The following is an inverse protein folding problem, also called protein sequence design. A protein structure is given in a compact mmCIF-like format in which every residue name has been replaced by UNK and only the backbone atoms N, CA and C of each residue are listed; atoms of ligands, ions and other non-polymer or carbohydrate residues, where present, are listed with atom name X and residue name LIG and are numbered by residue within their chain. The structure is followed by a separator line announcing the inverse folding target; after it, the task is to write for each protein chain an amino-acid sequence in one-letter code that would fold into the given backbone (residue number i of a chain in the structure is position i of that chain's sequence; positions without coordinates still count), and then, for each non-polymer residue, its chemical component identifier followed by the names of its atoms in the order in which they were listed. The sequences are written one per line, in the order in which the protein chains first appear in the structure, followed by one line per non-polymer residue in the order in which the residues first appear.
data_IF_033005489204
#
_entry.id   IF_033005489204
#
_cell.length_a   1.000
_cell.length_b   1.000
_cell.length_c   1.000
_cell.angle_alpha   90.00
_cell.angle_beta   90.00
_cell.angle_gamma   90.00
#
_symmetry.space_group_name_H-M   'P 1'
#
loop_
_entity.id
_entity.type
_entity.pdbx_description
1 polymer ?
#
# COMPACT_ATOMS: atom_id res chain seq x y z
N UNK A 1 29.54 8.83 -15.63
CA UNK A 1 28.53 8.38 -15.24
C UNK A 1 28.08 8.68 -16.60
N UNK A 2 27.12 7.37 -17.18
CA UNK A 2 26.71 7.78 -18.60
C UNK A 2 25.14 8.22 -18.28
N UNK A 3 24.51 9.26 -18.94
CA UNK A 3 23.44 10.42 -18.97
C UNK A 3 22.34 9.67 -19.35
N UNK A 4 22.29 8.65 -19.99
CA UNK A 4 21.22 7.52 -20.85
C UNK A 4 20.28 6.91 -19.49
N UNK A 5 21.20 6.09 -18.68
CA UNK A 5 19.88 5.23 -17.58
C UNK A 5 19.23 6.02 -16.75
N UNK A 6 19.72 7.70 -16.33
CA UNK A 6 18.41 8.64 -15.73
C UNK A 6 17.34 8.87 -16.95
N UNK A 7 17.94 8.73 -17.85
CA UNK A 7 16.11 8.72 -19.22
C UNK A 7 15.44 7.68 -19.03
N UNK A 8 16.26 6.47 -19.31
CA UNK A 8 15.78 5.13 -19.07
C UNK A 8 14.69 4.66 -17.73
N UNK A 9 15.16 5.09 -16.13
CA UNK A 9 14.44 5.51 -15.14
C UNK A 9 13.29 6.59 -15.35
N UNK A 10 13.45 7.51 -15.51
CA UNK A 10 12.41 8.72 -15.39
C UNK A 10 11.44 8.41 -16.55
N UNK A 11 11.71 7.84 -17.99
CA UNK A 11 10.70 7.17 -18.82
C UNK A 11 9.43 5.92 -17.91
N UNK A 12 10.59 5.00 -17.54
CA UNK A 12 9.64 4.28 -16.69
C UNK A 12 8.90 4.22 -15.54
N UNK A 13 9.26 5.29 -14.78
CA UNK A 13 8.51 6.02 -13.86
C UNK A 13 7.15 7.20 -14.46
N UNK A 14 7.83 7.48 -15.34
CA UNK A 14 6.51 8.32 -16.16
C UNK A 14 5.37 7.19 -16.58
N UNK A 15 5.91 5.63 -16.86
CA UNK A 15 4.93 4.85 -17.42
C UNK A 15 4.35 4.37 -16.51
N UNK A 16 4.59 4.10 -15.06
CA UNK A 16 4.22 3.85 -14.26
C UNK A 16 2.83 4.83 -13.14
N UNK A 17 3.13 5.88 -13.70
CA UNK A 17 1.88 6.87 -13.11
C UNK A 17 1.03 7.77 -14.18
N UNK A 18 0.75 7.34 -15.59
CA UNK A 18 0.34 7.87 -16.33
C UNK A 18 -0.50 6.74 -17.01
N UNK A 19 -1.21 6.22 -16.90
CA UNK A 19 -2.69 5.73 -18.14
C UNK A 19 -3.52 6.17 -17.79
N UNK A 20 -3.66 6.70 -18.95
CA UNK A 20 -4.71 7.61 -19.61
C UNK A 20 -5.93 6.57 -19.90
N UNK A 21 -7.25 6.62 -19.24
CA UNK A 21 -8.61 5.73 -19.69
C UNK A 21 -9.13 6.52 -20.74
N UNK A 22 -9.04 6.52 -22.10
CA UNK A 22 -9.48 6.99 -23.02
C UNK A 22 -10.50 6.00 -23.81
N UNK A 23 -11.84 6.97 -23.62
CA UNK A 23 -13.04 5.93 -24.45
C UNK A 23 -13.06 6.20 -25.20
N UNK A 24 -14.37 5.22 -26.17
CA UNK A 24 -14.24 5.07 -27.82
C UNK A 24 -14.62 6.44 -27.99
N UNK A 25 -14.16 6.37 -29.53
CA UNK A 25 -15.11 6.52 -30.54
C UNK A 25 -14.38 6.26 -31.86
N UNK A 26 -15.34 5.69 -32.85
CA UNK A 26 -14.63 5.47 -34.46
C UNK A 26 -14.44 7.15 -34.92
N UNK A 27 -13.48 6.89 -36.48
CA UNK A 27 -13.24 6.21 -37.26
C UNK A 27 -12.28 6.50 -38.33
N UNK A 28 -11.48 5.99 -39.11
CA UNK A 28 -12.20 4.99 -40.04
C UNK A 28 -10.25 4.85 -40.76
N UNK A 29 -10.63 3.11 -41.26
CA UNK A 29 -9.97 2.40 -42.60
C UNK A 29 -8.17 2.95 -42.25
N UNK A 30 -7.81 1.53 -43.05
CA UNK A 30 -6.38 1.66 -43.69
C UNK A 30 -5.16 1.47 -43.84
N UNK A 31 -4.65 0.83 -43.37
CA UNK A 31 -3.86 -0.22 -43.34
C UNK A 31 -3.38 -1.73 -42.61
N UNK A 32 -3.53 -3.10 -43.78
CA UNK A 32 -3.63 -4.04 -43.19
C UNK A 32 -2.14 -4.63 -43.14
N UNK A 33 -2.13 -5.11 -41.93
CA UNK A 33 -0.56 -5.67 -41.54
C UNK A 33 -0.99 -7.20 -41.01
N UNK A 34 -1.37 -8.09 -41.48
CA UNK A 34 -1.58 -9.21 -40.43
C UNK A 34 -0.83 -9.51 -39.70
N UNK A 35 -0.98 -10.68 -38.92
CA UNK A 35 -0.20 -11.26 -37.06
C UNK A 35 -0.18 -10.29 -36.46
N UNK A 36 -0.38 -10.10 -35.42
CA UNK A 36 -0.20 -10.43 -33.70
C UNK A 36 -1.53 -10.56 -33.28
N UNK A 37 -2.15 -11.40 -33.31
CA UNK A 37 -3.21 -11.80 -32.98
C UNK A 37 -3.53 -13.43 -32.15
N UNK A 38 -2.31 -13.64 -31.02
CA UNK A 38 -2.41 -14.28 -30.47
C UNK A 38 -1.84 -14.84 -28.71
N UNK A 39 -2.60 -14.37 -27.75
CA UNK A 39 -1.50 -14.87 -26.30
C UNK A 39 -2.15 -13.91 -25.33
N UNK A 40 -3.07 -12.57 -25.69
CA UNK A 40 -3.22 -11.76 -24.41
C UNK A 40 -4.18 -11.74 -23.44
N UNK A 41 -4.59 -12.99 -23.04
CA UNK A 41 -5.42 -13.10 -22.02
C UNK A 41 -4.79 -13.97 -20.69
N UNK A 42 -3.46 -14.99 -20.68
CA UNK A 42 -3.28 -15.04 -19.77
C UNK A 42 -2.03 -14.35 -18.50
N UNK A 43 -1.55 -13.85 -19.75
CA UNK A 43 -0.40 -12.81 -19.14
C UNK A 43 -0.80 -11.42 -17.75
N UNK A 44 -1.69 -10.82 -18.28
CA UNK A 44 -2.57 -10.06 -17.01
C UNK A 44 -2.72 -10.25 -15.83
N UNK A 45 -3.35 -11.64 -15.92
CA UNK A 45 -3.33 -12.36 -14.78
C UNK A 45 -2.29 -12.10 -13.58
N UNK A 46 -1.03 -13.19 -14.22
CA UNK A 46 0.09 -12.90 -13.70
C UNK A 46 0.88 -11.50 -13.49
N UNK A 47 0.80 -10.96 -14.08
CA UNK A 47 1.33 -9.16 -14.32
C UNK A 47 0.88 -8.46 -13.07
N UNK A 48 -0.70 -8.72 -12.69
CA UNK A 48 -1.44 -7.71 -11.78
C UNK A 48 -1.05 -9.07 -10.32
N UNK A 49 -0.75 -9.85 -9.96
CA UNK A 49 -0.30 -10.62 -8.90
C UNK A 49 0.54 -10.25 -8.77
N UNK A 50 1.57 -10.30 -9.61
CA UNK A 50 2.93 -9.71 -9.14
C UNK A 50 3.25 -8.52 -8.64
N UNK A 51 2.67 -7.87 -9.85
CA UNK A 51 2.54 -6.11 -8.98
C UNK A 51 2.11 -6.06 -7.71
N UNK A 52 0.73 -6.92 -7.24
CA UNK A 52 0.09 -6.30 -5.81
C UNK A 52 1.19 -7.19 -5.05
N UNK A 53 1.62 -8.17 -5.30
CA UNK A 53 2.88 -9.03 -4.34
C UNK A 53 4.15 -8.09 -4.39
N UNK A 54 4.64 -7.67 -5.32
CA UNK A 54 5.56 -6.33 -5.06
C UNK A 54 5.45 -5.42 -4.15
N UNK A 55 4.23 -4.93 -4.42
CA UNK A 55 3.48 -3.13 -3.71
C UNK A 55 3.56 -3.81 -1.95
N UNK A 56 2.75 -4.87 -1.74
CA UNK A 56 2.19 -5.40 -0.59
C UNK A 56 3.67 -5.73 0.17
N UNK A 57 4.53 -6.51 -0.82
CA UNK A 57 6.05 -6.79 0.37
C UNK A 57 6.58 -5.69 0.31
N UNK A 58 7.23 -4.90 -0.41
CA UNK A 58 7.83 -3.61 -0.78
C UNK A 58 7.65 -2.40 0.85
N UNK A 59 6.47 -2.17 0.44
CA UNK A 59 5.81 -1.10 1.58
C UNK A 59 5.69 -1.96 2.62
N UNK A 60 5.38 -3.01 2.90
CA UNK A 60 5.14 -3.31 4.15
C UNK A 60 7.07 -3.70 4.69
N UNK A 61 7.75 -3.87 3.63
CA UNK A 61 8.91 -4.22 4.05
C UNK A 61 9.82 -2.66 4.87
N UNK A 62 9.67 -2.00 4.47
CA UNK A 62 9.96 -1.05 4.84
C UNK A 62 9.22 -0.50 6.19
N UNK A 63 8.00 -0.72 5.87
CA UNK A 63 7.34 -0.28 7.14
C UNK A 63 7.58 -0.97 8.67
N UNK A 64 7.56 -2.12 8.57
CA UNK A 64 8.04 -3.38 9.28
C UNK A 64 9.69 -3.59 9.68
N UNK A 65 10.16 -2.84 8.70
CA UNK A 65 12.19 -2.64 8.97
C UNK A 65 12.36 -3.90 9.76
N UNK A 66 12.81 -4.81 8.99
CA UNK A 66 12.71 -6.42 9.74
C UNK A 66 13.71 -6.45 10.53
N UNK A 67 14.89 -5.30 9.96
CA UNK A 67 16.32 -5.88 10.81
C UNK A 67 16.00 -4.56 12.14
N UNK A 68 15.66 -3.13 12.16
CA UNK A 68 15.63 -2.78 13.06
C UNK A 68 14.61 -3.19 13.98
N UNK A 69 13.77 -4.11 13.73
CA UNK A 69 12.55 -4.89 14.68
C UNK A 69 13.36 -5.60 15.29
N UNK A 70 14.34 -6.23 14.83
CA UNK A 70 14.94 -7.61 15.14
C UNK A 70 15.92 -6.88 16.35
N UNK A 71 16.47 -5.85 16.02
CA UNK A 71 17.49 -5.45 16.90
C UNK A 71 16.56 -4.86 18.49
N UNK A 72 15.07 -4.36 18.26
CA UNK A 72 14.10 -4.28 19.07
C UNK A 72 13.59 -5.92 19.81
N UNK A 73 13.70 -6.77 18.83
CA UNK A 73 13.40 -8.23 19.97
C UNK A 73 14.22 -8.90 20.12
N UNK A 74 16.14 -8.51 19.86
CA UNK A 74 16.83 -8.72 20.92
C UNK A 74 17.06 -8.38 22.28
N UNK A 75 17.02 -6.69 22.23
CA UNK A 75 16.95 -5.93 23.36
C UNK A 75 15.81 -6.91 24.82
N UNK A 76 14.61 -6.74 24.05
CA UNK A 76 13.62 -7.13 24.65
C UNK A 76 13.84 -8.73 24.99
N UNK A 77 14.49 -9.88 24.40
CA UNK A 77 14.58 -11.16 24.82
C UNK A 77 15.87 -11.59 25.14
N UNK A 78 16.63 -10.48 25.39
CA UNK A 78 18.12 -10.59 26.37
C UNK A 78 18.09 -11.94 26.57
N UNK A 79 18.79 -12.53 27.25
CA UNK A 79 19.27 -13.60 27.59
C UNK A 79 18.15 -14.97 28.13
N UNK A 80 16.86 -14.95 27.29
CA UNK A 80 15.87 -15.74 26.80
C UNK A 80 16.54 -16.95 26.50
N UNK A 81 15.96 -18.60 26.57
CA UNK A 81 16.85 -19.42 26.25
C UNK A 81 15.95 -19.81 24.41
N UNK A 82 17.18 -20.06 23.95
CA UNK A 82 16.23 -19.63 22.23
C UNK A 82 15.45 -20.70 22.12
N UNK A 83 14.89 -21.87 22.49
CA UNK A 83 13.07 -22.33 22.69
C UNK A 83 12.59 -21.37 22.90
N UNK A 84 12.11 -20.51 23.84
CA UNK A 84 11.56 -19.40 24.09
C UNK A 84 11.79 -18.14 22.97
N UNK A 85 12.58 -17.86 22.67
CA UNK A 85 12.93 -16.81 21.67
C UNK A 85 11.95 -17.38 20.08
N UNK A 86 12.34 -18.59 19.36
CA UNK A 86 11.88 -19.60 18.24
C UNK A 86 10.22 -19.65 18.70
N UNK A 87 9.35 -19.92 19.93
CA UNK A 87 7.80 -19.89 20.25
C UNK A 87 7.42 -18.41 20.22
N UNK A 88 8.18 -17.54 20.37
CA UNK A 88 7.82 -15.80 20.53
C UNK A 88 7.24 -15.38 19.04
N UNK A 89 8.60 -15.46 18.29
CA UNK A 89 8.62 -15.12 16.94
C UNK A 89 7.71 -16.23 16.52
N UNK A 90 7.38 -17.76 16.28
CA UNK A 90 6.46 -18.26 15.56
C UNK A 90 5.37 -17.61 15.84
N UNK A 91 4.82 -17.06 17.38
CA UNK A 91 3.56 -16.10 17.89
C UNK A 91 3.31 -15.29 17.00
N UNK A 92 4.24 -14.45 17.14
CA UNK A 92 4.33 -13.12 16.39
C UNK A 92 3.89 -12.72 15.14
N UNK A 93 4.27 -14.28 13.93
CA UNK A 93 4.85 -14.21 12.92
C UNK A 93 3.25 -14.26 13.05
N UNK A 94 2.51 -15.12 13.26
CA UNK A 94 1.37 -16.12 13.21
C UNK A 94 0.35 -14.88 12.92
N UNK A 95 0.37 -14.30 14.07
CA UNK A 95 -1.01 -13.00 14.58
C UNK A 95 -0.41 -12.07 14.03
N UNK A 96 0.46 -11.59 13.29
CA UNK A 96 0.61 -10.44 12.21
C UNK A 96 0.36 -11.32 10.89
N UNK A 97 0.40 -12.16 10.62
CA UNK A 97 0.15 -12.76 9.28
C UNK A 97 -1.76 -12.82 8.99
N UNK A 98 -2.00 -13.23 10.43
CA UNK A 98 -3.78 -13.27 10.30
C UNK A 98 -4.26 -11.59 10.36
N UNK A 99 -3.35 -10.80 11.26
CA UNK A 99 -4.24 -9.44 10.71
C UNK A 99 -3.76 -9.04 9.89
N UNK A 100 -2.89 -8.74 9.29
CA UNK A 100 -2.73 -8.62 7.92
C UNK A 100 -3.29 -9.13 7.14
N UNK A 101 -3.53 -10.47 6.78
CA UNK A 101 -4.67 -10.99 5.53
C UNK A 101 -6.18 -10.44 6.20
N UNK A 102 -6.30 -10.56 7.48
CA UNK A 102 -8.03 -10.34 8.22
C UNK A 102 -7.98 -8.98 7.04
N UNK A 103 -6.70 -7.84 7.30
CA UNK A 103 -6.97 -6.56 6.80
C UNK A 103 -7.39 -6.50 5.10
N UNK A 104 -6.31 -7.06 4.33
CA UNK A 104 -6.38 -7.32 2.96
C UNK A 104 -8.28 -7.84 2.46
N UNK A 105 -8.83 -8.47 3.17
CA UNK A 105 -9.74 -9.55 2.56
C UNK A 105 -10.97 -8.62 3.13
N UNK A 106 -10.76 -8.00 4.31
CA UNK A 106 -12.27 -7.37 5.44
C UNK A 106 -11.87 -5.79 5.48
N UNK A 107 -10.79 -5.72 4.90
CA UNK A 107 -10.47 -3.69 5.46
C UNK A 107 -11.75 -2.80 4.60
N UNK A 108 -11.94 -3.03 3.42
CA UNK A 108 -12.74 -2.21 2.61
C UNK A 108 -14.05 -2.04 3.33
N UNK A 109 -14.33 -3.61 3.13
CA UNK A 109 -15.93 -3.29 3.88
C UNK A 109 -16.32 -3.24 5.09
N UNK A 110 -15.27 -3.37 6.43
CA UNK A 110 -15.42 -2.07 7.44
C UNK A 110 -14.69 -0.65 7.12
N UNK A 111 -14.15 -0.14 6.56
CA UNK A 111 -14.12 1.69 6.15
C UNK A 111 -15.57 1.49 5.65
N UNK A 112 -15.99 0.67 4.74
CA UNK A 112 -17.47 0.91 3.79
C UNK A 112 -18.87 1.18 5.52
N UNK A 113 -18.65 0.42 6.02
CA UNK A 113 -19.30 -0.27 7.50
C UNK A 113 -19.38 1.24 8.19
N UNK A 114 -18.58 1.67 8.74
CA UNK A 114 -17.98 3.12 9.27
C UNK A 114 -17.93 4.66 8.36
N UNK A 115 -18.87 4.33 7.09
CA UNK A 115 -18.95 5.69 5.94
C UNK A 115 -17.17 6.47 5.85
N UNK A 116 -16.37 5.67 6.24
CA UNK A 116 -15.10 6.05 6.05
C UNK A 116 -14.60 5.98 3.85
N UNK A 117 -13.94 7.26 3.73
CA UNK A 117 -13.80 6.85 2.71
C UNK A 117 -12.52 6.08 2.38
N UNK A 118 -12.21 5.43 1.71
CA UNK A 118 -10.99 4.99 0.80
C UNK A 118 -9.62 6.09 0.69
N UNK A 119 -9.96 7.08 0.05
CA UNK A 119 -9.01 8.59 0.14
C UNK A 119 -8.89 9.22 1.47
N UNK A 120 -9.51 9.45 2.29
CA UNK A 120 -9.45 9.51 3.26
C UNK A 120 -8.44 8.92 4.43
N UNK A 121 -8.91 7.60 4.34
CA UNK A 121 -8.17 6.28 4.81
C UNK A 121 -6.81 6.42 4.52
N UNK A 122 -6.18 7.02 3.18
CA UNK A 122 -5.22 6.61 2.90
C UNK A 122 -4.20 8.09 2.96
N UNK A 123 -5.10 9.36 3.84
CA UNK A 123 -4.58 10.26 3.88
C UNK A 123 -4.32 10.78 5.47
N UNK A 124 -5.05 9.90 6.43
CA UNK A 124 -4.86 9.48 7.76
C UNK A 124 -3.37 8.21 8.13
N UNK A 125 -3.88 7.45 7.36
CA UNK A 125 -2.52 6.71 7.63
C UNK A 125 -1.20 6.99 7.30
N UNK A 126 -1.04 7.57 6.00
CA UNK A 126 -0.08 8.13 5.56
C UNK A 126 0.19 9.38 6.51
N UNK A 127 -0.35 9.95 7.29
CA UNK A 127 0.20 10.69 8.96
C UNK A 127 0.58 10.21 9.39
N UNK A 128 0.11 8.94 9.74
CA UNK A 128 0.82 7.85 10.88
C UNK A 128 1.86 7.60 10.39
N UNK A 129 2.66 6.74 8.94
CA UNK A 129 3.24 6.39 8.28
C UNK A 129 4.43 7.55 8.22
N UNK A 130 4.00 8.89 7.72
CA UNK A 130 5.21 9.77 8.10
C UNK A 130 5.80 10.47 9.09
N UNK A 131 4.90 10.32 10.28
CA UNK A 131 5.19 10.10 11.60
C UNK A 131 6.02 9.12 11.86
N UNK A 132 6.35 8.00 11.66
CA UNK A 132 6.35 6.99 11.99
C UNK A 132 8.04 6.98 11.25
N UNK A 133 8.05 7.05 10.00
CA UNK A 133 9.22 8.09 9.39
C UNK A 133 10.06 8.76 9.73
N UNK A 134 9.68 9.91 10.11
CA UNK A 134 10.34 11.15 10.89
C UNK A 134 10.89 10.85 12.33
N UNK A 135 10.04 10.00 13.01
CA UNK A 135 10.82 9.29 14.40
C UNK A 135 12.15 8.29 13.85
N UNK A 136 12.24 8.16 12.72
CA UNK A 136 13.53 6.66 12.61
C UNK A 136 14.15 7.94 11.90
N UNK A 137 14.15 9.11 11.34
CA UNK A 137 15.36 10.15 10.78
C UNK A 137 15.64 10.68 11.88
N UNK A 138 15.22 10.97 13.09
CA UNK A 138 15.52 11.78 14.09
C UNK A 138 16.49 10.99 15.15
N UNK A 139 16.36 9.23 14.71
CA UNK A 139 17.52 8.46 15.74
C UNK A 139 16.75 8.23 16.84
N UNK A 140 16.00 8.75 17.25
CA UNK A 140 15.55 8.32 18.40
C UNK A 140 14.87 6.61 18.69
N UNK A 141 16.55 5.99 19.32
CA UNK A 141 16.42 4.75 19.01
C UNK A 141 15.37 3.61 19.33
N UNK A 142 14.68 3.70 20.56
CA UNK A 142 13.12 3.44 20.80
C UNK A 142 12.16 3.29 20.27
N UNK A 143 11.92 4.28 19.64
CA UNK A 143 10.21 5.22 20.06
C UNK A 143 9.56 5.19 18.59
N UNK A 144 10.06 4.94 17.66
CA UNK A 144 10.18 4.84 15.87
C UNK A 144 8.86 4.16 15.85
N UNK A 145 8.57 2.66 16.50
CA UNK A 145 7.44 1.85 16.81
C UNK A 145 6.69 1.41 18.02
N UNK A 146 7.05 2.68 18.75
CA UNK A 146 6.34 2.88 19.54
C UNK A 146 5.28 3.63 19.20
N UNK A 147 3.99 3.02 19.31
CA UNK A 147 2.53 3.48 19.32
C UNK A 147 2.80 4.22 20.57
N UNK A 148 1.56 5.39 21.66
CA UNK A 148 1.51 5.65 22.52
C UNK A 148 1.27 4.55 23.96
N UNK A 149 0.30 4.25 22.84
CA UNK A 149 -0.43 2.80 23.63
C UNK A 149 0.55 2.05 24.37
N UNK A 150 1.36 1.22 23.19
CA UNK A 150 2.62 0.72 24.39
C UNK A 150 3.24 1.06 24.85
N UNK A 151 3.76 2.66 24.98
CA UNK A 151 4.48 3.18 25.94
C UNK A 151 3.73 3.40 27.26
N UNK A 152 2.79 3.39 27.16
CA UNK A 152 1.94 3.80 29.05
C UNK A 152 1.76 2.43 29.26
N UNK A 153 1.74 1.35 28.50
CA UNK A 153 1.68 -0.19 29.35
C UNK A 153 3.32 -0.47 29.44
N UNK A 154 4.30 -0.16 28.72
CA UNK A 154 5.80 -0.22 29.28
C UNK A 154 6.18 0.54 30.68
N UNK A 155 5.18 1.57 31.14
CA UNK A 155 5.86 2.01 32.17
C UNK A 155 5.34 1.72 32.76
N UNK A 156 3.97 1.19 33.21
CA UNK A 156 3.17 0.53 33.97
C UNK A 156 3.96 -0.55 34.32
N UNK A 157 4.67 -1.20 33.36
CA UNK A 157 5.56 -2.52 33.52
C UNK A 157 6.40 -2.53 34.21
N UNK A 158 7.25 -1.29 33.95
CA UNK A 158 8.01 -1.10 34.41
C UNK A 158 8.32 -0.39 35.86
N UNK A 159 7.14 0.06 36.23
CA UNK A 159 6.57 0.27 37.92
C UNK A 159 6.37 -1.27 38.66
N UNK A 160 6.55 -2.30 38.30
CA UNK A 160 6.33 -3.56 38.56
C UNK A 160 7.78 -4.53 38.57
N UNK A 161 8.45 -4.02 39.34
CA UNK A 161 9.32 -5.56 39.26
C UNK A 161 9.10 -6.25 40.50
N UNK A 162 8.92 -7.48 39.54
CA UNK A 162 9.18 -8.74 40.52
C UNK A 162 8.64 -10.02 39.46
N UNK A 163 8.01 -9.43 38.50
CA UNK A 163 6.83 -10.81 37.86
C UNK A 163 6.73 -10.24 35.94
N UNK A 164 7.84 -9.83 35.66
CA UNK A 164 7.66 -9.50 34.03
C UNK A 164 7.84 -10.98 33.68
N UNK A 165 6.48 -11.51 33.28
CA UNK A 165 6.27 -12.98 32.45
C UNK A 165 6.48 -13.00 30.99
N UNK A 166 7.69 -13.28 30.77
CA UNK A 166 8.22 -13.81 29.41
C UNK A 166 7.13 -13.63 28.49
N UNK A 167 5.59 -13.97 28.49
CA UNK A 167 4.61 -14.25 27.82
C UNK A 167 3.87 -13.40 27.34
N UNK A 168 4.44 -11.99 28.26
CA UNK A 168 3.80 -10.71 28.04
C UNK A 168 4.40 -9.62 26.98
N UNK A 169 6.18 -9.83 26.70
CA UNK A 169 6.50 -9.09 25.82
C UNK A 169 5.81 -9.68 24.04
N UNK A 170 5.37 -10.69 23.94
CA UNK A 170 4.44 -11.29 22.65
C UNK A 170 3.63 -10.38 22.56
N UNK A 171 2.16 -10.50 22.88
CA UNK A 171 1.22 -9.13 23.02
C UNK A 171 1.48 -8.09 22.31
N UNK A 172 2.88 -7.50 23.24
CA UNK A 172 3.00 -5.75 23.33
C UNK A 172 3.81 -5.96 21.64
N UNK A 173 4.10 -6.30 21.17
CA UNK A 173 4.95 -6.62 19.52
C UNK A 173 4.01 -6.67 18.50
N UNK A 174 2.77 -7.25 18.99
CA UNK A 174 1.99 -7.33 17.81
C UNK A 174 0.89 -6.20 17.25
N UNK A 175 0.59 -5.11 18.37
CA UNK A 175 0.22 -3.92 17.81
C UNK A 175 0.79 -3.09 16.95
N UNK A 176 2.50 -3.58 17.42
CA UNK A 176 3.58 -2.31 17.17
C UNK A 176 3.94 -3.17 15.41
N UNK A 177 3.94 -4.47 15.48
CA UNK A 177 4.44 -4.99 13.69
C UNK A 177 3.10 -5.14 12.90
N UNK A 178 1.73 -5.30 13.67
CA UNK A 178 0.54 -5.49 12.91
C UNK A 178 -0.64 -3.54 12.91
N UNK A 179 0.84 -2.80 13.55
CA UNK A 179 -0.40 -1.53 13.83
C UNK A 179 -0.65 -0.79 13.28
N UNK A 180 -0.81 0.30 12.74
CA UNK A 180 -2.23 0.87 12.30
C UNK A 180 -1.50 1.30 10.44
N UNK A 181 -0.10 1.63 10.74
CA UNK A 181 0.73 1.83 9.48
C UNK A 181 0.40 0.65 8.60
N UNK A 182 0.76 -0.29 9.23
CA UNK A 182 0.74 -1.86 8.44
C UNK A 182 -0.12 -2.30 7.85
N UNK A 183 -1.60 -1.92 8.51
CA UNK A 183 -3.06 -2.72 7.99
C UNK A 183 -2.83 -1.23 6.86
N UNK A 184 -2.90 -0.29 7.44
CA UNK A 184 -3.41 1.40 5.79
C UNK A 184 -2.32 0.90 4.88
N UNK A 185 -1.23 0.40 4.86
CA UNK A 185 -0.52 -0.17 3.65
C UNK A 185 -1.08 -1.76 3.02
N UNK A 186 -1.82 -2.32 3.72
CA UNK A 186 -2.69 -3.65 2.96
C UNK A 186 -3.46 -3.39 2.49
N UNK A 187 -4.12 -2.53 3.18
CA UNK A 187 -5.78 -1.76 2.72
C UNK A 187 -5.98 -1.21 1.73
N UNK A 188 -4.91 0.03 1.70
CA UNK A 188 -4.34 0.84 0.68
C UNK A 188 -3.97 -0.13 -0.75
N UNK A 189 -3.31 -1.12 -0.49
CA UNK A 189 -2.91 -2.03 -1.79
C UNK A 189 -3.57 -2.96 -1.88
N UNK A 190 -4.72 -3.41 -0.97
CA UNK A 190 -5.72 -4.30 -1.42
C UNK A 190 -6.75 -3.78 -2.29
N UNK A 191 -7.02 -2.31 -1.73
CA UNK A 191 -7.71 -1.44 -2.34
C UNK A 191 -7.62 -1.12 -4.01
N UNK A 192 -6.42 -0.59 -4.07
CA UNK A 192 -6.15 -0.54 -5.46
C UNK A 192 -5.91 -1.57 -6.58
N UNK A 193 -6.13 -2.88 -5.94
CA UNK A 193 -6.39 -4.15 -7.22
C UNK A 193 -7.15 -4.66 -6.45
N UNK A 194 -8.58 -4.27 -6.52
CA UNK A 194 -9.85 -5.22 -5.97
C UNK A 194 -10.07 -6.10 -6.29
N UNK A 195 -9.50 -6.78 -7.64
CA UNK A 195 -9.68 -8.08 -8.06
C UNK A 195 -9.03 -9.03 -7.08
N UNK A 196 -9.92 -10.70 -7.40
CA UNK A 196 -9.37 -11.47 -6.56
C UNK A 196 -7.95 -12.03 -6.61
N UNK A 197 -7.68 -11.94 -7.41
CA UNK A 197 -6.11 -12.12 -7.98
C UNK A 197 -4.63 -10.91 -7.89
N UNK A 198 -5.75 -9.34 -7.50
CA UNK A 198 -5.24 -8.82 -6.66
C UNK A 198 -4.88 -8.75 -5.32
N UNK A 199 -5.87 -9.48 -4.77
CA UNK A 199 -6.17 -9.52 -3.15
C UNK A 199 -4.91 -10.88 -2.52
N UNK A 200 -5.32 -11.46 -3.66
CA UNK A 200 -4.38 -12.95 -3.74
C UNK A 200 -2.40 -12.64 -3.54
N UNK A 201 -2.36 -11.14 -4.76
CA UNK A 201 -0.99 -11.45 -4.94
C UNK A 201 -0.06 -10.83 -3.61
N UNK A 202 -1.05 -9.60 -2.74
CA UNK A 202 -0.91 -8.84 -1.77
C UNK A 202 -1.12 -9.61 -0.61
N UNK A 203 -2.00 -10.44 -0.50
CA UNK A 203 -1.80 -11.27 0.80
C UNK A 203 -0.69 -12.61 0.80
N UNK A 204 -0.11 -13.05 -0.24
CA UNK A 204 1.15 -13.36 -0.17
C UNK A 204 2.26 -12.27 -0.26
N UNK A 205 2.74 -11.56 -0.51
CA UNK A 205 3.24 -10.45 -0.57
C UNK A 205 3.56 -10.37 1.24
N UNK A 206 1.99 -9.72 1.80
CA UNK A 206 2.26 -9.94 2.99
C UNK A 206 2.53 -11.21 4.16
N UNK A 207 2.38 -12.18 3.47
CA UNK A 207 2.84 -13.61 4.17
C UNK A 207 4.24 -13.82 3.66
N UNK A 208 4.52 -13.24 2.38
CA UNK A 208 6.24 -13.71 2.60
C UNK A 208 7.37 -12.87 3.79
N UNK A 209 6.51 -11.63 3.66
CA UNK A 209 6.90 -10.60 4.57
C UNK A 209 7.34 -11.03 6.10
N UNK A 210 5.85 -11.78 6.61
CA UNK A 210 5.83 -12.13 7.97
C UNK A 210 7.22 -13.25 8.00
N UNK A 211 6.69 -14.14 7.13
CA UNK A 211 8.00 -15.38 7.26
C UNK A 211 9.10 -14.80 7.03
N UNK A 212 9.44 -13.79 6.38
CA UNK A 212 10.96 -13.30 6.30
C UNK A 212 11.37 -12.39 8.23
N UNK A 213 10.23 -11.98 8.25
CA UNK A 213 10.48 -11.36 10.06
C UNK A 213 10.33 -11.87 11.17
N UNK A 214 9.62 -13.03 10.88
CA UNK A 214 9.74 -14.69 11.47
C UNK A 214 11.46 -15.17 11.25
N UNK A 215 11.49 -15.63 10.59
CA UNK A 215 13.13 -15.79 10.43
C UNK A 215 14.30 -14.92 11.00
N UNK A 216 13.67 -13.62 10.64
CA UNK A 216 14.68 -12.73 11.42
C UNK A 216 15.10 -12.47 13.18
N UNK A 217 13.77 -12.98 13.60
CA UNK A 217 13.14 -12.72 14.64
C UNK A 217 14.19 -14.57 15.15
N UNK A 218 13.81 -15.43 14.44
CA UNK A 218 14.00 -16.89 15.01
C UNK A 218 15.63 -16.72 14.55
N UNK A 219 16.19 -16.34 14.25
CA UNK A 219 17.62 -15.79 14.08
C UNK A 219 18.35 -14.98 15.09
N UNK A 220 17.70 -14.12 15.68
CA UNK A 220 18.36 -12.87 16.52
C UNK A 220 19.39 -13.04 17.26
N UNK A 221 19.55 -14.49 17.91
CA UNK A 221 20.76 -14.94 18.45
C UNK A 221 22.07 -14.81 18.18
N UNK A 222 21.77 -15.38 16.13
CA UNK A 222 22.79 -15.33 15.32
C UNK A 222 23.27 -13.90 15.23
N UNK A 223 22.23 -12.93 14.46
CA UNK A 223 22.15 -11.57 14.31
C UNK A 223 22.63 -10.65 15.20
N UNK A 224 22.77 -10.97 16.32
CA UNK A 224 23.25 -10.13 17.32
C UNK A 224 24.75 -10.02 17.39
N UNK A 225 25.47 -10.76 16.68
CA UNK A 225 26.83 -10.90 16.48
C UNK A 225 27.29 -10.16 15.24
N UNK A 226 26.17 -9.86 14.47
CA UNK A 226 26.11 -8.80 13.03
C UNK A 226 25.82 -7.62 12.98
N UNK A 227 25.13 -7.40 13.70
CA UNK A 227 24.35 -5.67 14.06
C UNK A 227 25.11 -5.36 14.81
N UNK A 228 25.85 -4.15 14.61
CA UNK A 228 26.58 -3.29 15.50
C UNK A 228 25.61 -1.73 15.78
N UNK A 229 25.26 -1.22 16.73
CA UNK A 229 24.51 -0.42 16.99
C UNK A 229 24.44 0.62 15.87
N UNK A 230 25.99 1.47 16.17
CA UNK A 230 26.25 1.72 14.79
C UNK A 230 25.14 1.69 12.90
N UNK A 231 25.43 0.35 12.87
CA UNK A 231 24.97 -0.15 11.44
C UNK A 231 23.60 -0.23 11.44
N UNK A 232 22.85 -0.31 12.56
CA UNK A 232 21.82 -0.34 13.02
C UNK A 232 21.04 1.29 12.92
N UNK A 233 21.82 2.33 13.02
CA UNK A 233 21.29 3.44 13.06
C UNK A 233 21.54 4.17 11.62
N UNK A 234 21.82 3.78 10.79
CA UNK A 234 22.29 3.91 10.02
C UNK A 234 21.25 3.64 8.03
N UNK A 235 20.78 1.82 9.30
CA UNK A 235 19.42 1.19 8.52
C UNK A 235 18.58 1.41 8.53
N UNK A 236 18.01 1.84 10.08
CA UNK A 236 16.81 2.76 10.70
C UNK A 236 16.66 3.96 10.30
N UNK A 237 17.25 4.92 9.79
CA UNK A 237 17.79 6.33 8.82
C UNK A 237 16.87 6.09 7.47
N UNK A 238 17.72 5.35 6.69
CA UNK A 238 17.44 4.82 5.36
C UNK A 238 16.28 4.12 5.37
N UNK A 239 15.18 3.25 5.97
CA UNK A 239 14.19 2.71 5.96
C UNK A 239 13.13 4.17 6.17
N UNK A 240 13.61 5.02 7.23
CA UNK A 240 13.11 6.28 7.85
C UNK A 240 12.20 7.00 6.04
N UNK A 241 13.82 7.42 5.58
CA UNK A 241 13.64 8.33 4.11
C UNK A 241 12.31 7.54 3.24
N UNK A 242 12.73 5.92 3.09
CA UNK A 242 11.68 5.37 2.31
C UNK A 242 10.28 5.61 2.96
N UNK A 243 10.21 5.13 4.18
CA UNK A 243 9.01 5.85 4.95
C UNK A 243 8.17 7.04 4.29
N UNK A 244 9.27 8.11 4.97
CA UNK A 244 8.38 9.48 4.64
C UNK A 244 8.46 9.24 2.85
N UNK A 245 8.63 8.71 1.98
CA UNK A 245 8.36 8.72 0.59
C UNK A 245 7.27 7.92 0.46
N UNK A 246 7.00 6.70 0.75
CA UNK A 246 5.83 5.90 0.86
C UNK A 246 4.77 6.56 1.57
N UNK A 247 4.86 7.51 2.93
CA UNK A 247 3.88 7.76 3.19
C UNK A 247 3.38 9.18 1.97
N UNK A 248 4.36 9.71 1.69
CA UNK A 248 3.98 10.71 0.59
C UNK A 248 3.23 10.63 -0.25
N UNK A 249 3.93 9.34 -1.11
CA UNK A 249 2.77 8.51 -2.59
C UNK A 249 1.34 8.08 -1.79
N UNK A 250 1.15 7.75 -0.54
CA UNK A 250 -0.18 7.73 0.12
C UNK A 250 -0.93 8.62 0.15
N UNK A 251 -0.40 10.22 0.71
CA UNK A 251 -0.88 11.26 0.91
C UNK A 251 -1.16 11.97 -0.56
N UNK A 252 -0.50 11.71 -1.66
CA UNK A 252 -0.81 12.19 -2.71
C UNK A 252 -1.99 11.69 -3.37
N UNK A 253 -1.79 10.17 -3.15
CA UNK A 253 -2.90 9.45 -3.68
C UNK A 253 -4.58 9.63 -3.82
N UNK A 254 -4.26 9.07 -2.06
CA UNK A 254 -5.47 9.90 -1.21
C UNK A 254 -6.04 11.67 -1.45
N UNK A 255 -5.73 11.95 -1.80
CA UNK A 255 -5.49 13.75 -1.81
C UNK A 255 -5.81 13.90 -3.59
N UNK A 256 -5.41 13.36 -4.51
CA UNK A 256 -6.04 13.74 -5.95
C UNK A 256 -7.32 12.77 -5.84
N UNK A 257 -7.32 11.36 -5.39
CA UNK A 257 -8.71 10.85 -5.27
C UNK A 257 -10.27 11.53 -4.50
N UNK A 258 -10.07 12.07 -3.26
CA UNK A 258 -10.65 12.91 -2.87
C UNK A 258 -11.14 14.28 -3.66
N UNK A 259 -9.85 14.84 -4.04
CA UNK A 259 -10.31 16.29 -5.05
C UNK A 259 -11.06 15.93 -6.66
N UNK A 260 -10.64 14.34 -6.80
CA UNK A 260 -11.56 14.14 -8.29
C UNK A 260 -12.87 13.71 -8.05
N UNK A 261 -13.20 12.90 -6.64
CA UNK A 261 -15.02 12.73 -5.92
C UNK A 261 -15.54 13.90 -5.71
N UNK A 262 -14.59 14.79 -5.17
CA UNK A 262 -15.38 16.20 -4.98
C UNK A 262 -15.52 17.20 -6.09
N UNK A 263 -14.43 16.89 -6.86
CA UNK A 263 -15.44 17.61 -8.44
C UNK A 263 -16.05 16.98 -9.11
N UNK A 264 -15.97 15.48 -9.17
CA UNK A 264 -17.57 14.76 -9.67
C UNK A 264 -18.70 15.36 -9.13
N UNK A 265 -19.01 16.09 -7.61
CA UNK A 265 -20.16 16.28 -6.61
C UNK A 265 -20.25 17.92 -7.24
N UNK A 266 -19.24 18.61 -7.02
CA UNK A 266 -19.59 20.30 -7.87
C UNK A 266 -20.05 20.05 -9.22
N UNK A 267 -19.38 19.36 -10.04
CA UNK A 267 -19.82 19.09 -11.66
C UNK A 267 -20.39 18.27 -12.24
N UNK A 268 -21.47 17.98 -11.25
CA UNK A 268 -22.34 17.16 -12.30
C UNK A 268 -23.74 18.18 -13.10
N UNK A 269 -23.91 19.32 -12.93
CA UNK A 269 -24.51 20.25 -13.56
C UNK A 269 -24.29 20.86 -14.74
N UNK A 270 -22.69 21.03 -14.98
CA UNK A 270 -22.17 21.12 -16.30
C UNK A 270 -21.76 20.15 -17.20
N UNK A 271 -21.52 18.57 -16.91
CA UNK A 271 -21.84 17.91 -17.61
C UNK A 271 -23.73 17.23 -18.31
N UNK A 272 -24.43 16.90 -17.42
CA UNK A 272 -25.70 17.30 -18.14
C UNK A 272 -26.15 18.34 -18.78
N UNK A 273 -25.66 19.64 -18.43
CA UNK A 273 -26.04 20.42 -19.80
C UNK A 273 -25.31 20.72 -20.55
N UNK A 274 -24.20 20.31 -20.49
CA UNK A 274 -23.56 19.62 -21.96
C UNK A 274 -24.06 18.84 -22.82
N UNK A 275 -23.97 17.69 -22.17
CA UNK A 275 -24.90 16.55 -22.68
C UNK A 275 -26.32 16.90 -23.88
N UNK A 276 -26.91 17.69 -22.51
CA UNK A 276 -28.43 18.07 -23.36
C UNK A 276 -28.17 19.31 -24.81
N UNK A 277 -27.14 19.73 -24.70
CA UNK A 277 -27.13 21.30 -25.57
C UNK A 277 -26.23 20.35 -27.03
N UNK A 278 -25.40 19.18 -26.86
CA UNK A 278 -24.94 18.41 -27.94
C UNK A 278 -26.27 17.43 -28.39
N UNK A 279 -27.40 16.57 -27.59
CA UNK A 279 -28.17 16.16 -28.09
C UNK A 279 -29.52 17.22 -28.63
N UNK A 280 -29.76 18.69 -28.07
CA UNK A 280 -30.39 19.08 -28.86
C UNK A 280 -29.50 20.26 -30.61
N UNK A 281 -28.27 19.80 -30.43
CA UNK A 281 -27.87 20.57 -31.64
C UNK A 281 -28.20 19.28 -32.42
N UNK A 282 -27.79 17.76 -32.52
CA UNK A 282 -28.13 16.58 -32.70
C UNK A 282 -29.35 16.45 -33.80
N UNK A 283 -30.62 16.95 -32.63
CA UNK A 283 -31.73 17.15 -33.10
C UNK A 283 -32.70 17.89 -33.84
N UNK A 284 -32.18 18.80 -33.80
CA UNK A 284 -32.13 20.33 -34.67
C UNK A 284 -32.27 20.00 -36.12
N UNK A 285 -30.45 19.27 -36.58
CA UNK A 285 -29.64 19.32 -37.42
C UNK A 285 -30.48 17.79 -38.61
N UNK A 286 -30.81 16.86 -37.72
CA UNK A 286 -32.04 15.93 -38.29
C UNK A 286 -33.55 16.33 -38.50
N UNK A 287 -33.98 17.30 -38.36
CA UNK A 287 -35.37 18.28 -38.08
C UNK A 287 -35.48 18.89 -39.63
N UNK A 288 -34.12 20.05 -39.73
CA UNK A 288 -33.81 20.89 -41.10
C UNK A 288 -33.29 19.33 -42.07
N UNK A 289 -32.62 18.56 -42.01
CA UNK A 289 -32.38 17.78 -43.08
C UNK A 289 -33.35 17.31 -43.38
N UNK A 290 -34.72 16.36 -42.88
CA UNK A 290 -35.47 15.89 -43.12
C UNK A 290 -36.63 16.72 -43.99
N UNK A 291 -36.46 18.09 -43.85
CA UNK A 291 -37.36 19.13 -44.25
C UNK A 291 -36.59 19.40 -45.79
N UNK A 292 -35.35 18.80 -46.06
CA UNK A 292 -34.72 19.53 -47.17
C UNK A 292 -35.29 18.51 -48.44
N UNK A 293 -35.73 17.49 -48.33
CA UNK A 293 -35.60 15.99 -49.09
C UNK A 293 -36.89 16.33 -50.62
N UNK A 294 -36.12 16.86 -51.60
CA UNK A 294 -37.48 16.74 -52.67
C UNK A 294 -38.15 15.57 -53.10
N UNK A 295 -39.11 15.74 -52.92
CA UNK A 295 -40.41 14.77 -53.81
C UNK A 295 -40.00 14.45 -55.37
N UNK A 296 -39.17 13.50 -55.12
CA UNK A 296 -39.22 12.92 -56.45
C UNK A 296 -40.31 12.10 -56.70
N UNK A 297 -41.22 12.51 -57.94
CA UNK A 297 -42.40 11.74 -58.09
C UNK A 297 -43.00 12.30 -59.35
N UNK A 298 -43.46 11.35 -60.05
CA UNK A 298 -43.59 11.10 -61.41
C UNK A 298 -42.71 11.62 -62.20
#
# INVERSE_FOLDING_TARGET
MPRDMVGSILGMWKRFHYTPCTGHNHTQADRASPQVRAGRHTGARHDMLTVAFLKAFLGLFAMMNPIGNTGIFISMTGDMPASYKVKAAIKVTITVSVILVASIWGGTAILDAFGISLPAFQLAGGLIVLGIGFKMLGGTENSAHHTEAGSKQLEDVKAKEATVDSTMIVPLSMPILGGPGSITTVVTVAAAYPSMTGKLGASLGALALTLVMGICFAASGLLRRFITPHAQQIILRFMGMILVAIAADMMLTGFQQSVADGARQVIPGFVDEVDKAEEKIEDGEQSDSNSAAPRAGS
#
